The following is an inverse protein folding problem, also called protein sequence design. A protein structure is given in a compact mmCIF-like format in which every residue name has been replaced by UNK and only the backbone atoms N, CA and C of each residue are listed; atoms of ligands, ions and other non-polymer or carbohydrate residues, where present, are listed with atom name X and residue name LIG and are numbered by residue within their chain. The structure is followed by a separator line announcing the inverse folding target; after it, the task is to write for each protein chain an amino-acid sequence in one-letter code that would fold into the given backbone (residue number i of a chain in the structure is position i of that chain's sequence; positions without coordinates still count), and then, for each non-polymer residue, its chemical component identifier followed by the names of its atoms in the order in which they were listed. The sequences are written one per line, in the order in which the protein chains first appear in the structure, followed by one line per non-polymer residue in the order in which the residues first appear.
data_IF_536522148973
#
_entry.id   IF_536522148973
#
_cell.length_a   1.000
_cell.length_b   1.000
_cell.length_c   1.000
_cell.angle_alpha   90.00
_cell.angle_beta   90.00
_cell.angle_gamma   90.00
#
_symmetry.space_group_name_H-M   'P 1'
#
loop_
_entity.id
_entity.type
_entity.pdbx_description
1 polymer ?
#
# COMPACT_ATOMS: atom_id res chain seq x y z
N UNK A 1 17.43 7.15 10.80
CA UNK A 1 18.81 6.52 10.76
C UNK A 1 19.47 6.11 11.29
N UNK A 2 20.33 4.87 11.31
CA UNK A 2 21.16 4.68 12.12
C UNK A 2 22.56 5.34 12.46
N UNK A 3 22.77 5.63 13.27
CA UNK A 3 24.29 6.46 13.33
C UNK A 3 24.98 6.37 12.37
N UNK A 4 25.82 5.46 12.37
CA UNK A 4 26.53 4.38 11.35
C UNK A 4 26.40 4.45 9.89
N UNK A 5 25.26 4.77 9.66
CA UNK A 5 24.63 5.65 8.08
C UNK A 5 24.65 6.97 8.24
N UNK A 6 24.44 7.76 9.03
CA UNK A 6 24.66 9.25 9.12
C UNK A 6 24.78 10.53 7.80
N UNK A 7 26.69 9.96 8.24
CA UNK A 7 27.48 10.48 6.84
C UNK A 7 27.09 10.03 6.18
N UNK A 8 26.48 8.68 5.67
CA UNK A 8 26.43 8.11 3.93
C UNK A 8 25.26 9.17 3.34
N UNK A 9 24.46 9.74 3.76
CA UNK A 9 23.69 10.87 3.42
C UNK A 9 24.07 12.30 3.47
N UNK A 10 25.39 12.77 3.35
CA UNK A 10 25.86 14.04 3.71
C UNK A 10 25.42 14.50 2.36
N UNK A 11 25.08 15.72 1.85
CA UNK A 11 25.21 16.38 0.61
C UNK A 11 25.64 18.00 0.92
N UNK A 12 26.02 18.43 0.27
CA UNK A 12 27.27 19.82 -0.31
C UNK A 12 26.24 20.80 -0.48
N UNK A 13 25.80 22.15 -0.18
CA UNK A 13 24.73 22.76 -0.51
C UNK A 13 25.53 24.10 -0.11
N UNK A 14 25.89 25.60 -1.09
CA UNK A 14 26.39 26.30 -0.83
C UNK A 14 26.42 26.75 1.01
N UNK A 15 25.71 26.51 1.68
CA UNK A 15 25.58 27.26 3.03
C UNK A 15 26.65 25.86 4.18
N UNK A 16 27.36 24.66 3.45
CA UNK A 16 27.85 23.99 4.03
C UNK A 16 26.98 22.81 3.68
N UNK A 17 27.80 21.58 4.19
CA UNK A 17 27.51 20.19 4.34
C UNK A 17 26.34 20.04 5.50
N UNK A 18 25.69 18.67 5.08
CA UNK A 18 23.83 18.64 5.68
C UNK A 18 24.17 17.19 5.35
N UNK A 19 23.42 16.65 6.98
CA UNK A 19 23.75 15.34 6.66
C UNK A 19 21.36 15.21 7.31
N UNK A 20 21.19 13.66 7.24
CA UNK A 20 19.75 13.87 7.19
C UNK A 20 19.79 12.42 9.02
N UNK A 21 19.18 13.05 9.54
CA UNK A 21 19.12 12.18 10.83
C UNK A 21 17.95 11.63 10.68
N UNK A 22 16.93 11.47 9.29
CA UNK A 22 15.91 10.96 9.48
C UNK A 22 15.85 10.10 7.78
N UNK A 23 15.41 9.31 7.71
CA UNK A 23 15.44 8.84 6.42
C UNK A 23 15.20 9.34 4.91
N UNK A 24 15.69 10.05 4.16
CA UNK A 24 15.40 10.89 3.39
C UNK A 24 14.99 9.80 1.81
N UNK A 25 14.13 10.58 0.99
CA UNK A 25 13.26 9.73 -0.28
C UNK A 25 14.66 9.71 -0.80
N UNK A 26 14.62 8.30 -2.02
CA UNK A 26 15.79 7.79 -2.56
C UNK A 26 16.52 7.07 -2.43
N UNK A 27 16.04 6.68 -0.97
CA UNK A 27 17.10 5.16 -0.61
C UNK A 27 16.87 4.08 -0.89
N UNK A 28 17.58 3.25 -1.49
CA UNK A 28 17.14 1.49 -1.92
C UNK A 28 15.86 0.53 -0.89
N UNK A 29 16.38 0.92 0.30
CA UNK A 29 15.39 0.38 1.12
C UNK A 29 14.21 0.98 1.59
N UNK A 30 14.18 2.66 1.59
CA UNK A 30 13.15 3.27 2.32
C UNK A 30 11.22 2.90 2.02
N UNK A 31 11.42 2.41 1.28
CA UNK A 31 9.71 1.79 0.95
C UNK A 31 9.44 0.61 1.63
N UNK A 32 10.23 -0.20 1.71
CA UNK A 32 10.31 -1.50 2.90
C UNK A 32 10.76 -0.84 4.10
N UNK A 33 11.29 -0.01 4.62
CA UNK A 33 11.62 0.38 6.05
C UNK A 33 10.08 1.29 6.02
N UNK A 34 9.62 1.94 5.29
CA UNK A 34 8.29 2.81 5.27
C UNK A 34 7.40 1.60 5.37
N UNK A 35 7.34 0.69 4.76
CA UNK A 35 6.19 -0.49 4.94
C UNK A 35 6.42 -1.06 6.38
N UNK A 36 7.34 -2.03 6.79
CA UNK A 36 7.87 -1.89 8.16
C UNK A 36 7.37 -1.11 9.15
N UNK A 37 7.20 0.08 8.93
CA UNK A 37 6.84 0.99 9.94
C UNK A 37 5.28 1.55 9.81
N UNK A 38 4.71 1.38 8.88
CA UNK A 38 3.08 1.17 8.63
C UNK A 38 2.14 -0.24 9.35
N UNK A 39 3.02 -1.24 9.09
CA UNK A 39 2.65 -2.43 9.21
C UNK A 39 2.88 -2.66 11.09
N UNK A 40 3.64 -1.92 11.81
CA UNK A 40 4.21 -2.11 13.50
C UNK A 40 2.75 -1.22 13.62
N UNK A 41 2.54 0.50 13.06
CA UNK A 41 1.66 1.02 13.95
C UNK A 41 -0.01 0.41 13.91
N UNK A 42 -0.40 -0.90 12.78
CA UNK A 42 -0.82 -1.24 12.54
C UNK A 42 -1.32 -2.90 12.67
N UNK A 43 -0.32 -3.16 13.71
CA UNK A 43 0.12 -4.48 13.87
C UNK A 43 -1.62 -5.22 14.59
N UNK A 44 -2.13 -4.98 15.35
CA UNK A 44 -3.15 -5.35 15.99
C UNK A 44 -4.82 -4.52 15.66
N UNK A 45 -4.29 -4.21 14.27
CA UNK A 45 -5.87 -3.94 13.86
C UNK A 45 -5.56 -4.41 12.53
N UNK A 46 -7.14 -5.76 12.66
CA UNK A 46 -7.19 -6.60 11.42
C UNK A 46 -8.23 -6.16 10.56
N UNK A 47 -8.59 -4.99 10.52
CA UNK A 47 -9.59 -3.94 9.94
C UNK A 47 -8.79 -3.12 8.95
N UNK A 48 -7.34 -2.84 8.89
CA UNK A 48 -6.65 -1.74 8.54
C UNK A 48 -5.56 -3.31 7.26
N UNK A 49 -5.39 -2.59 6.20
CA UNK A 49 -4.21 -3.05 5.53
C UNK A 49 -3.39 -1.56 4.84
N UNK A 50 -2.39 -2.07 5.08
CA UNK A 50 -1.10 -0.80 4.63
C UNK A 50 -0.55 -0.92 3.14
N UNK A 51 -0.50 -0.64 2.63
CA UNK A 51 0.70 -0.69 1.40
C UNK A 51 0.96 0.58 1.03
N UNK A 52 2.31 0.66 1.31
CA UNK A 52 3.32 1.89 1.36
C UNK A 52 2.45 3.05 1.80
N UNK A 53 2.19 4.21 0.63
CA UNK A 53 1.54 5.52 1.20
C UNK A 53 -0.03 5.57 1.42
N UNK A 54 -0.55 3.85 0.51
CA UNK A 54 -2.50 3.77 0.76
C UNK A 54 -2.69 2.72 1.92
N UNK A 55 -3.88 3.03 2.92
CA UNK A 55 -4.39 2.47 3.32
C UNK A 55 -5.50 2.12 2.77
N UNK A 56 -5.89 0.69 3.63
CA UNK A 56 -7.39 0.47 2.86
C UNK A 56 -7.89 -0.07 4.42
N UNK A 57 -9.09 0.34 4.82
CA UNK A 57 -9.89 0.86 5.73
C UNK A 57 -11.10 -0.26 5.74
N UNK A 58 -11.38 -1.66 5.99
CA UNK A 58 -12.31 -2.86 6.16
C UNK A 58 -13.79 -2.74 7.28
N UNK A 59 -14.60 -2.39 7.09
CA UNK A 59 -15.87 -2.19 8.21
C UNK A 59 -17.19 -3.06 8.10
N UNK A 60 -17.90 -3.46 8.68
CA UNK A 60 -19.00 -4.43 8.36
C UNK A 60 -20.26 -3.53 8.35
N UNK A 61 -20.32 -2.25 9.40
CA UNK A 61 -21.53 -1.29 9.87
C UNK A 61 -20.41 -0.23 9.64
N UNK A 62 -21.26 1.24 9.29
CA UNK A 62 -20.99 2.31 9.39
C UNK A 62 -20.57 2.81 10.34
N UNK A 63 -21.43 3.00 11.59
CA UNK A 63 -21.32 2.54 13.17
C UNK A 63 -19.32 2.44 13.17
N UNK A 64 -19.03 0.94 12.84
CA UNK A 64 -18.35 0.35 13.05
C UNK A 64 -17.00 0.77 12.12
N UNK A 65 -17.76 1.58 11.12
CA UNK A 65 -16.43 2.07 10.07
C UNK A 65 -15.97 3.36 10.99
N UNK A 66 -17.07 4.30 11.42
CA UNK A 66 -16.65 5.47 12.05
C UNK A 66 -15.59 5.31 13.56
N UNK A 67 -16.01 4.25 14.02
CA UNK A 67 -15.14 3.96 15.17
C UNK A 67 -13.23 3.07 14.30
N UNK A 68 -13.34 2.55 13.18
CA UNK A 68 -12.42 2.47 13.17
C UNK A 68 -11.51 3.34 12.08
N UNK A 69 -12.03 4.53 11.62
CA UNK A 69 -11.83 5.44 10.95
C UNK A 69 -10.93 6.62 11.92
N UNK A 70 -11.82 6.88 13.46
CA UNK A 70 -11.32 7.27 14.35
C UNK A 70 -9.72 6.73 14.53
N UNK A 71 -9.95 5.68 15.06
CA UNK A 71 -8.93 4.63 15.44
C UNK A 71 -7.79 5.38 14.66
N UNK A 72 -7.65 4.81 13.23
CA UNK A 72 -6.89 4.94 12.33
C UNK A 72 -6.07 6.49 12.62
N UNK A 73 -6.83 7.21 12.27
CA UNK A 73 -6.60 8.96 12.59
C UNK A 73 -5.48 9.33 13.88
N UNK A 74 -6.00 8.24 15.26
CA UNK A 74 -5.43 8.83 16.16
C UNK A 74 -3.80 8.13 16.06
N UNK A 75 -3.59 6.69 15.68
CA UNK A 75 -2.21 6.09 15.47
C UNK A 75 -1.44 6.82 14.53
N UNK A 76 -2.20 7.43 13.61
CA UNK A 76 -1.13 8.25 12.85
C UNK A 76 -0.72 9.49 12.97
N UNK A 77 -1.57 10.48 13.78
CA UNK A 77 -1.33 11.61 14.36
C UNK A 77 -0.26 11.16 15.41
N UNK A 78 -0.55 9.94 16.53
CA UNK A 78 0.32 9.91 17.22
C UNK A 78 1.86 9.35 16.81
N UNK A 79 2.06 8.75 15.63
CA UNK A 79 3.24 8.57 14.84
C UNK A 79 3.94 9.30 13.92
N UNK A 80 3.02 10.78 14.17
CA UNK A 80 3.54 12.02 13.08
C UNK A 80 2.84 11.89 11.40
N UNK A 81 2.31 11.02 11.17
CA UNK A 81 1.82 11.05 10.07
C UNK A 81 0.84 11.68 9.22
N UNK A 82 0.66 12.43 8.33
CA UNK A 82 -0.24 13.18 7.78
C UNK A 82 -0.43 12.66 7.13
N UNK A 83 -2.51 12.74 6.20
CA UNK A 83 -3.04 12.41 5.35
C UNK A 83 -3.20 13.17 4.50
N UNK A 84 -3.95 13.28 3.33
CA UNK A 84 -4.21 13.82 2.57
C UNK A 84 -5.69 13.69 2.12
N UNK A 85 -6.24 15.00 2.96
CA UNK A 85 -7.95 14.47 2.67
C UNK A 85 -8.37 14.17 1.13
N UNK A 86 -7.89 15.24 0.61
CA UNK A 86 -8.71 15.44 -0.69
C UNK A 86 -8.47 14.08 -1.61
N UNK A 87 -7.22 13.14 -0.95
CA UNK A 87 -7.22 12.00 -2.10
C UNK A 87 -8.19 10.53 -1.35
N UNK A 88 -8.60 11.18 0.24
CA UNK A 88 -9.34 10.12 0.85
C UNK A 88 -10.78 9.87 0.16
N UNK A 89 -10.89 8.68 0.28
CA UNK A 89 -12.10 7.87 -0.08
C UNK A 89 -12.75 7.50 0.79
N UNK A 90 -13.92 8.08 1.58
CA UNK A 90 -14.32 7.58 2.49
C UNK A 90 -16.04 6.96 2.52
N UNK A 91 -16.10 6.00 3.31
CA UNK A 91 -17.78 5.34 3.29
C UNK A 91 -17.75 4.93 1.41
N UNK A 92 -16.93 3.95 0.97
CA UNK A 92 -17.27 3.46 -0.52
C UNK A 92 -17.19 2.00 -0.42
N UNK A 93 -18.58 1.90 -0.99
CA UNK A 93 -18.21 0.06 -0.93
C UNK A 93 -17.50 -0.40 -1.66
N UNK A 94 -16.73 0.55 -3.18
CA UNK A 94 -15.70 0.23 -4.07
C UNK A 94 -14.63 0.69 -4.05
N UNK A 95 -13.69 0.45 -4.03
CA UNK A 95 -12.34 1.02 -3.78
C UNK A 95 -11.29 0.49 -4.79
N UNK A 96 -10.35 1.28 -5.76
CA UNK A 96 -9.26 0.57 -6.24
C UNK A 96 -8.51 0.24 -5.27
N UNK A 97 -7.88 -0.41 -4.79
CA UNK A 97 -6.52 -0.45 -4.19
C UNK A 97 -5.15 -1.24 -4.99
N UNK A 98 -4.07 -0.80 -4.64
CA UNK A 98 -3.11 -2.05 -5.48
C UNK A 98 -3.49 -2.36 -6.13
N UNK A 99 -3.99 -1.97 -7.29
CA UNK A 99 -4.41 -1.99 -9.01
C UNK A 99 -5.36 -3.39 -9.00
N UNK A 100 -6.33 -3.28 -7.74
CA UNK A 100 -7.17 -4.47 -7.73
C UNK A 100 -8.37 -3.32 -7.24
N UNK A 101 -9.58 -4.09 -7.36
CA UNK A 101 -11.06 -3.39 -7.08
C UNK A 101 -11.55 -4.09 -5.99
N UNK A 102 -11.64 -3.97 -4.91
CA UNK A 102 -12.17 -3.83 -3.62
C UNK A 102 -13.36 -4.03 -3.26
N UNK A 103 -14.60 -5.03 -3.25
CA UNK A 103 -16.13 -5.10 -2.82
C UNK A 103 -16.43 -5.64 -1.76
N UNK A 104 -17.41 -5.72 -1.07
CA UNK A 104 -18.28 -6.57 -0.25
C UNK A 104 -18.26 -8.19 -0.55
N UNK A 105 -18.11 -8.24 -1.81
CA UNK A 105 -17.96 -9.68 -2.79
C UNK A 105 -16.73 -10.29 -2.50
N UNK A 106 -15.80 -9.43 -2.01
CA UNK A 106 -14.38 -9.94 -2.78
C UNK A 106 -13.47 -8.62 -3.31
N UNK A 107 -12.35 -9.23 -3.61
CA UNK A 107 -11.12 -8.35 -4.62
C UNK A 107 -11.46 -9.06 -6.17
N UNK A 108 -11.57 -7.57 -7.17
CA UNK A 108 -11.07 -8.28 -8.06
C UNK A 108 -10.31 -7.89 -8.96
N UNK A 109 -9.25 -8.21 -10.32
CA UNK A 109 -8.53 -6.94 -11.09
C UNK A 109 -9.09 -6.35 -11.83
N UNK A 110 -8.97 -5.40 -11.98
CA UNK A 110 -9.45 -4.30 -12.47
C UNK A 110 -9.33 -4.53 -14.22
N UNK A 111 -10.82 -4.03 -14.50
CA UNK A 111 -10.66 -4.50 -16.20
C UNK A 111 -9.82 -4.06 -17.24
N UNK A 112 -8.93 -2.56 -16.92
CA UNK A 112 -7.75 -2.54 -17.89
C UNK A 112 -6.91 -3.31 -17.80
N UNK A 113 -6.51 -4.00 -16.66
CA UNK A 113 -5.34 -4.44 -16.27
C UNK A 113 -5.61 -6.28 -17.31
N UNK A 114 -6.35 -6.33 -17.24
CA UNK A 114 -7.25 -7.69 -18.34
C UNK A 114 -6.61 -7.42 -19.42
N UNK A 115 -7.34 -6.01 -19.82
CA UNK A 115 -7.60 -5.88 -21.59
C UNK A 115 -6.20 -6.18 -21.82
N UNK A 116 -4.82 -5.07 -21.18
CA UNK A 116 -3.78 -4.92 -21.12
C UNK A 116 -2.85 -6.44 -21.36
N UNK A 117 -3.62 -7.86 -20.69
CA UNK A 117 -2.83 -8.37 -20.83
C UNK A 117 -3.20 -9.63 -22.02
N UNK A 118 -4.63 -9.60 -22.09
CA UNK A 118 -5.22 -10.14 -23.42
C UNK A 118 -4.92 -9.42 -24.62
N UNK A 119 -4.40 -8.22 -24.85
CA UNK A 119 -3.97 -7.65 -26.09
C UNK A 119 -2.57 -7.06 -26.08
N UNK A 120 -1.92 -7.69 -25.25
CA UNK A 120 -0.27 -7.72 -25.03
C UNK A 120 -0.06 -8.65 -26.21
N UNK A 121 1.34 -7.92 -26.69
CA UNK A 121 1.45 -9.08 -28.02
C UNK A 121 2.47 -9.72 -28.02
N UNK A 122 2.35 -11.11 -28.60
CA UNK A 122 3.47 -12.19 -28.22
C UNK A 122 4.60 -11.73 -27.84
N UNK A 123 5.44 -11.82 -26.57
CA UNK A 123 6.80 -11.51 -26.39
C UNK A 123 7.88 -12.56 -27.58
N UNK A 124 9.10 -11.38 -27.92
CA UNK A 124 9.42 -12.13 -29.17
C UNK A 124 11.22 -12.09 -28.92
N UNK A 125 11.04 -11.02 -27.58
CA UNK A 125 12.38 -10.85 -26.79
C UNK A 125 12.47 -11.61 -24.98
N UNK A 126 13.27 -11.63 -24.77
CA UNK A 126 13.14 -11.67 -23.54
C UNK A 126 13.02 -10.24 -22.13
N UNK A 127 13.21 -9.14 -23.04
CA UNK A 127 12.97 -7.68 -22.52
C UNK A 127 11.19 -7.96 -22.45
N UNK A 128 10.72 -8.41 -23.42
CA UNK A 128 8.85 -8.13 -23.72
C UNK A 128 8.52 -9.18 -22.86
N UNK A 129 9.44 -10.23 -22.80
CA UNK A 129 8.46 -11.32 -21.72
C UNK A 129 8.49 -10.88 -20.30
N UNK A 130 9.74 -10.52 -20.07
CA UNK A 130 10.02 -9.75 -18.60
C UNK A 130 8.79 -8.74 -18.20
N UNK A 131 8.42 -7.87 -19.45
CA UNK A 131 7.24 -7.22 -19.10
C UNK A 131 5.90 -7.46 -19.45
N UNK A 132 5.42 -8.24 -20.29
CA UNK A 132 4.45 -9.26 -19.85
C UNK A 132 4.46 -9.67 -18.26
N UNK A 133 5.37 -10.39 -18.04
CA UNK A 133 5.12 -11.19 -16.29
C UNK A 133 4.94 -9.70 -15.42
N UNK A 134 5.53 -8.49 -15.25
CA UNK A 134 5.17 -7.73 -14.54
C UNK A 134 3.87 -6.72 -14.58
N UNK A 135 3.13 -7.37 -16.04
CA UNK A 135 1.69 -7.02 -16.57
C UNK A 135 1.05 -8.07 -15.41
N UNK A 136 1.30 -9.50 -15.46
CA UNK A 136 0.34 -10.42 -14.91
C UNK A 136 0.39 -9.84 -13.28
N UNK A 137 -0.76 -9.71 -12.81
CA UNK A 137 -0.97 -9.47 -11.85
C UNK A 137 -0.63 -10.58 -10.79
N UNK A 138 0.14 -9.95 -9.46
CA UNK A 138 0.30 -11.13 -8.99
C UNK A 138 -1.35 -11.30 -7.93
N UNK A 139 -1.54 -12.64 -8.82
CA UNK A 139 -2.62 -13.28 -8.67
C UNK A 139 -2.82 -13.33 -6.38
N UNK A 140 -3.43 -12.45 -5.42
CA UNK A 140 -3.16 -13.14 -4.28
C UNK A 140 -4.15 -14.07 -4.01
N UNK A 141 -3.58 -15.10 -3.54
CA UNK A 141 -4.54 -16.13 -2.70
C UNK A 141 -5.82 -15.59 -2.55
N UNK A 142 -7.10 -16.27 -3.35
CA UNK A 142 -8.09 -16.18 -3.32
C UNK A 142 -8.50 -15.88 -1.61
N UNK A 143 -9.19 -15.18 -1.33
CA UNK A 143 -9.63 -14.69 0.03
C UNK A 143 -11.04 -14.84 -0.33
N UNK A 144 -11.05 -16.21 -0.64
CA UNK A 144 -12.49 -17.42 -0.65
C UNK A 144 -12.37 -16.99 0.93
N UNK A 145 -13.26 -16.60 1.53
CA UNK A 145 -14.34 -17.31 2.74
C UNK A 145 -15.06 -18.30 2.30
N UNK A 146 -14.75 -19.72 2.16
CA UNK A 146 -15.69 -20.65 1.94
C UNK A 146 -16.00 -21.05 3.27
N UNK A 147 -17.18 -20.18 3.34
CA UNK A 147 -18.44 -20.55 4.09
C UNK A 147 -19.07 -21.87 3.87
N UNK A 148 -18.27 -22.74 4.52
CA UNK A 148 -18.96 -24.08 4.06
C UNK A 148 -19.94 -24.25 5.48
N UNK A 149 -20.88 -23.81 4.96
CA UNK A 149 -22.40 -24.81 6.07
C UNK A 149 -22.31 -25.82 6.15
N UNK A 150 -22.04 -26.17 6.92
CA UNK A 150 -22.01 -28.13 7.34
C UNK A 150 -23.75 -28.21 7.75
N UNK A 151 -24.61 -28.84 7.21
CA UNK A 151 -25.96 -29.21 7.65
C UNK A 151 -25.70 -29.55 9.36
#
# INVERSE_FOLDING_TARGET
MHENDIEKTAIITPLGLYEFLVMPPGLKNSGQTFQRFINNIFLDTPFVVGYLDDLLIASSTEEEHMKHLRQVFERLRENGLQINADKCQLGKTTVQFVGQLVTSAGCRTVPEKIAAIVDYPNPDTVQKLRRYYQLLPAIPPTCSRDSTTST
#
